data_IF_918188313936
#
_entry.id   IF_918188313936
#
_cell.length_a   1.000
_cell.length_b   1.000
_cell.length_c   1.000
_cell.angle_alpha   90.00
_cell.angle_beta   90.00
_cell.angle_gamma   90.00
#
_symmetry.space_group_name_H-M   'P 1'
#
loop_
_entity.id
_entity.type
_entity.pdbx_description
1 polymer ?
#
# COMPACT_ATOMS: atom_id res chain seq x y z
N UNK A 1 -3.86 4.54 -3.34
CA UNK A 1 -3.30 4.80 -1.93
C UNK A 1 -1.73 3.86 -1.68
N UNK A 2 -0.47 4.03 -1.54
CA UNK A 2 0.69 3.27 -1.26
C UNK A 2 0.19 2.51 -0.25
N UNK A 3 1.04 1.25 0.19
CA UNK A 3 1.15 0.66 1.90
C UNK A 3 2.11 1.51 2.60
N UNK A 4 1.43 1.22 3.39
CA UNK A 4 2.28 1.39 4.74
C UNK A 4 3.55 1.59 5.07
N UNK A 5 4.18 0.52 4.65
CA UNK A 5 5.56 0.20 4.33
C UNK A 5 6.28 1.43 3.05
N UNK A 6 5.76 1.51 2.53
CA UNK A 6 5.96 2.27 1.41
C UNK A 6 5.95 4.25 1.46
N UNK A 7 4.88 4.50 2.86
CA UNK A 7 4.88 5.31 3.21
C UNK A 7 6.04 5.83 4.53
N UNK A 8 6.47 4.64 5.01
CA UNK A 8 7.16 4.71 5.93
C UNK A 8 8.97 4.93 5.27
N UNK A 9 8.65 4.23 4.36
CA UNK A 9 10.04 4.35 3.27
C UNK A 9 10.28 5.66 2.50
N UNK A 10 9.33 6.01 1.61
CA UNK A 10 9.70 7.56 1.88
C UNK A 10 9.60 8.54 3.17
N UNK A 11 9.13 8.34 4.33
CA UNK A 11 9.30 9.20 5.21
C UNK A 11 10.51 9.61 5.75
N UNK A 12 11.15 8.04 6.10
CA UNK A 12 12.96 8.23 6.22
C UNK A 12 13.73 8.21 5.27
N UNK A 13 13.57 8.00 4.45
CA UNK A 13 14.44 8.60 2.64
C UNK A 13 14.68 10.11 2.51
N UNK A 14 13.04 10.76 2.65
CA UNK A 14 13.52 12.40 2.31
C UNK A 14 13.10 13.02 3.62
N UNK A 15 13.28 12.24 4.58
CA UNK A 15 12.86 13.29 6.05
C UNK A 15 11.27 14.20 5.79
N UNK A 16 10.10 13.63 5.43
CA UNK A 16 9.29 14.27 5.16
C UNK A 16 8.53 13.63 6.12
N UNK A 17 7.37 14.61 6.67
CA UNK A 17 6.22 14.48 7.82
C UNK A 17 4.88 13.57 6.82
N UNK A 18 4.64 12.59 7.44
CA UNK A 18 3.53 11.81 6.81
C UNK A 18 1.95 12.29 5.85
N UNK A 19 2.37 14.05 6.42
CA UNK A 19 0.74 14.98 5.52
C UNK A 19 1.37 14.90 4.31
N UNK A 20 2.60 15.52 3.98
CA UNK A 20 3.07 15.87 2.72
C UNK A 20 3.08 14.72 1.76
N UNK A 21 3.47 13.34 2.18
CA UNK A 21 3.34 12.11 1.58
C UNK A 21 1.57 11.93 1.20
N UNK A 22 0.46 12.03 1.85
CA UNK A 22 -0.71 11.90 1.73
C UNK A 22 -1.14 13.43 0.84
N UNK A 23 -0.68 13.96 1.21
CA UNK A 23 -1.41 15.47 -0.06
C UNK A 23 -0.72 15.37 -1.70
N UNK A 24 0.07 14.44 -1.42
CA UNK A 24 1.22 14.67 -2.58
C UNK A 24 0.38 13.43 -3.12
N UNK A 25 0.34 12.36 -2.95
CA UNK A 25 -0.61 10.90 -3.45
C UNK A 25 -1.87 11.46 -3.61
N UNK A 26 -2.77 12.21 -2.61
CA UNK A 26 -4.13 12.86 -2.92
C UNK A 26 -4.24 13.76 -4.57
N UNK A 27 -3.29 14.17 -4.14
CA UNK A 27 -2.94 15.59 -5.55
C UNK A 27 -2.62 14.29 -6.83
N UNK A 28 -1.91 13.35 -6.52
CA UNK A 28 -2.21 12.05 -8.15
C UNK A 28 -3.34 11.65 -8.13
N UNK A 29 -4.38 11.80 -7.58
CA UNK A 29 -5.59 10.95 -7.55
C UNK A 29 -5.58 9.06 -6.82
N UNK A 30 -5.00 9.47 -6.11
CA UNK A 30 -4.61 7.91 -5.34
C UNK A 30 -5.30 8.13 -4.38
N UNK A 31 -6.49 8.30 -3.74
CA UNK A 31 -7.10 8.27 -2.43
C UNK A 31 -7.48 6.59 -2.33
N UNK A 32 -7.75 6.68 -0.79
CA UNK A 32 -8.57 5.78 -0.19
C UNK A 32 -9.70 5.63 -0.26
N UNK A 33 -10.94 4.88 -1.61
CA UNK A 33 -12.29 4.89 -1.80
C UNK A 33 -13.00 4.37 -0.85
N UNK A 34 -13.84 4.13 -0.66
CA UNK A 34 -14.72 3.20 0.01
C UNK A 34 -14.86 1.39 -0.12
N UNK A 35 -14.53 1.27 -1.64
CA UNK A 35 -14.12 0.57 -2.79
C UNK A 35 -13.01 -0.24 -2.55
N UNK A 36 -12.10 0.66 -2.45
CA UNK A 36 -10.83 0.29 -2.56
C UNK A 36 -10.30 -0.25 -1.29
N UNK A 37 -11.30 -0.50 -0.07
CA UNK A 37 -11.32 -0.84 1.20
C UNK A 37 -11.62 -2.33 1.11
N UNK A 38 -12.10 -2.45 -0.37
CA UNK A 38 -12.50 -4.22 -0.45
C UNK A 38 -11.67 -4.63 -1.17
N UNK A 39 -10.98 -3.93 -2.37
CA UNK A 39 -10.00 -4.41 -3.08
C UNK A 39 -8.90 -4.70 -1.95
N UNK A 40 -7.88 -3.70 -1.40
CA UNK A 40 -7.06 -3.96 -0.47
C UNK A 40 -6.94 -5.47 0.27
N UNK A 41 -8.19 -5.76 0.80
CA UNK A 41 -8.45 -7.31 1.17
C UNK A 41 -8.60 -8.61 0.16
N UNK A 42 -9.03 -8.46 -0.93
CA UNK A 42 -8.60 -9.51 -1.87
C UNK A 42 -7.40 -9.35 -2.26
N UNK A 43 -6.03 -8.25 -2.32
CA UNK A 43 -4.77 -8.12 -2.22
C UNK A 43 -4.25 -9.04 -1.27
N UNK A 44 -4.47 -8.78 -0.15
CA UNK A 44 -3.90 -9.32 0.94
C UNK A 44 -4.00 -10.75 0.69
N UNK A 45 -5.60 -11.28 0.46
CA UNK A 45 -5.31 -12.64 0.73
C UNK A 45 -5.13 -13.62 -1.17
N UNK A 46 -4.36 -13.25 -2.50
CA UNK A 46 -4.15 -13.45 -2.99
C UNK A 46 -2.51 -13.22 -3.26
N UNK A 47 -1.64 -12.34 -2.36
CA UNK A 47 -0.22 -12.15 -1.86
C UNK A 47 0.25 -13.71 -0.95
N UNK A 48 -0.97 -13.62 0.30
CA UNK A 48 -1.29 -15.24 0.80
C UNK A 48 -1.33 -16.72 -0.23
N UNK A 49 -2.30 -16.23 -0.94
CA UNK A 49 -2.48 -17.74 -1.39
C UNK A 49 -0.96 -18.29 -2.39
N UNK A 50 -0.27 -16.82 -3.32
CA UNK A 50 0.93 -17.12 -3.89
C UNK A 50 1.95 -17.49 -2.68
N UNK A 51 1.93 -17.39 -2.07
CA UNK A 51 2.91 -17.83 -1.03
C UNK A 51 3.17 -19.44 -0.54
N UNK A 52 1.54 -19.70 -0.52
CA UNK A 52 1.30 -21.42 -0.41
C UNK A 52 1.86 -22.48 -1.31
N UNK A 53 1.77 -21.77 -2.88
CA UNK A 53 2.10 -22.41 -3.93
C UNK A 53 3.92 -23.06 -4.09
N UNK A 54 4.71 -22.16 -3.64
CA UNK A 54 6.13 -22.21 -3.39
C UNK A 54 6.81 -23.43 -2.58
N UNK A 55 6.33 -24.04 -1.76
CA UNK A 55 6.69 -24.89 -0.82
C UNK A 55 6.57 -26.61 -1.42
N UNK A 56 6.44 -26.78 -1.92
CA UNK A 56 6.20 -28.12 -2.82
C UNK A 56 6.52 -28.25 -4.12
N UNK A 57 8.40 -28.55 -4.11
CA UNK A 57 8.93 -29.77 -4.66
C UNK A 57 10.19 -29.74 -4.46
#
# INVERSE_FOLDING_TARGET
MPSFAIRQEIQMRFNVDRRHIYDWFHSKGLRVTKEDKRATVEQKTDAMRMHVSSSKT
#
